data_IF_746653788804
#
_entry.id   IF_746653788804
#
_cell.length_a   1.000
_cell.length_b   1.000
_cell.length_c   1.000
_cell.angle_alpha   90.00
_cell.angle_beta   90.00
_cell.angle_gamma   90.00
#
_symmetry.space_group_name_H-M   'P 1'
#
loop_
_entity.id
_entity.type
_entity.pdbx_description
1 polymer ?
#
# COMPACT_ATOMS: atom_id res chain seq x y z
N UNK A 1 -7.19 -47.62 -52.34
CA UNK A 1 -6.95 -45.71 -52.37
C UNK A 1 -7.64 -45.04 -52.15
N UNK A 2 -7.93 -45.07 -50.76
CA UNK A 2 -8.87 -43.88 -50.45
C UNK A 2 -8.11 -44.14 -48.70
N UNK A 3 -7.59 -43.03 -48.60
CA UNK A 3 -7.07 -42.85 -46.82
C UNK A 3 -8.22 -42.33 -45.52
N UNK A 4 -8.30 -43.34 -44.64
CA UNK A 4 -9.57 -42.45 -43.46
C UNK A 4 -8.48 -41.64 -42.89
N UNK A 5 -8.74 -40.37 -42.96
CA UNK A 5 -8.76 -39.21 -42.09
C UNK A 5 -9.59 -39.06 -40.71
N UNK A 6 -8.94 -39.53 -39.50
CA UNK A 6 -9.27 -39.24 -38.52
C UNK A 6 -8.89 -38.05 -38.22
N UNK A 7 -9.71 -36.91 -37.85
CA UNK A 7 -9.47 -35.63 -37.40
C UNK A 7 -9.00 -35.94 -35.72
N UNK A 8 -7.93 -35.14 -35.81
CA UNK A 8 -7.11 -35.15 -34.50
C UNK A 8 -7.41 -34.22 -33.65
N UNK A 9 -8.72 -33.38 -33.12
CA UNK A 9 -8.17 -32.30 -32.76
C UNK A 9 -7.99 -32.10 -31.43
N UNK A 10 -6.60 -31.99 -31.37
CA UNK A 10 -5.17 -31.30 -30.42
C UNK A 10 -5.88 -29.86 -29.84
N UNK A 11 -6.84 -30.14 -28.92
CA UNK A 11 -7.07 -28.90 -28.14
C UNK A 11 -5.89 -28.29 -27.27
N UNK A 12 -5.39 -27.31 -27.73
CA UNK A 12 -4.53 -26.20 -26.93
C UNK A 12 -4.89 -25.70 -25.72
N UNK A 13 -5.38 -26.09 -24.83
CA UNK A 13 -5.16 -25.44 -23.82
C UNK A 13 -4.10 -24.66 -23.17
N UNK A 14 -3.72 -23.80 -24.17
CA UNK A 14 -3.24 -22.63 -23.44
C UNK A 14 -3.73 -21.79 -22.35
N UNK A 15 -2.47 -22.15 -21.61
CA UNK A 15 -2.48 -21.83 -20.01
C UNK A 15 -2.01 -19.93 -19.79
N UNK A 16 -3.56 -19.75 -20.08
CA UNK A 16 -3.21 -17.70 -19.91
C UNK A 16 -2.49 -17.80 -18.43
N UNK A 17 -1.25 -17.68 -18.25
CA UNK A 17 -0.82 -16.98 -17.23
C UNK A 17 -1.11 -15.31 -16.95
N UNK A 18 -2.25 -15.14 -16.53
CA UNK A 18 -2.63 -13.59 -15.48
C UNK A 18 -1.25 -13.42 -14.92
N UNK A 19 -0.08 -12.82 -15.33
CA UNK A 19 0.95 -12.07 -14.76
C UNK A 19 0.52 -11.15 -13.69
N UNK A 20 0.28 -11.55 -12.67
CA UNK A 20 0.01 -9.96 -11.57
C UNK A 20 1.29 -9.27 -11.83
N UNK A 21 0.71 -7.84 -12.51
CA UNK A 21 1.80 -6.61 -12.92
C UNK A 21 2.11 -6.37 -11.71
N UNK A 22 3.21 -6.52 -10.92
CA UNK A 22 3.66 -5.82 -10.00
C UNK A 22 3.10 -3.87 -10.20
N UNK A 23 2.71 -3.48 -9.01
CA UNK A 23 2.67 -2.01 -10.05
C UNK A 23 3.69 -0.99 -9.15
N UNK A 24 4.77 -0.83 -10.13
CA UNK A 24 5.53 -0.20 -9.19
C UNK A 24 5.17 1.38 -9.39
N UNK A 25 5.60 2.38 -8.84
CA UNK A 25 5.48 3.38 -8.72
C UNK A 25 6.66 4.26 -8.92
N UNK A 26 7.61 4.11 -9.37
CA UNK A 26 9.22 5.27 -9.31
C UNK A 26 9.47 6.83 -8.94
N UNK A 27 7.96 7.28 -9.52
CA UNK A 27 7.90 8.68 -9.22
C UNK A 27 8.22 9.07 -7.76
N UNK A 28 7.87 7.85 -6.93
CA UNK A 28 8.47 8.30 -5.20
C UNK A 28 9.43 7.26 -5.06
N UNK A 29 10.14 6.87 -5.81
CA UNK A 29 11.48 6.31 -5.18
C UNK A 29 12.81 7.48 -5.85
N UNK A 30 13.95 7.31 -5.40
CA UNK A 30 14.98 7.92 -4.99
C UNK A 30 15.44 7.37 -6.70
N UNK A 31 15.44 8.25 -7.70
CA UNK A 31 16.58 7.59 -8.55
C UNK A 31 15.35 6.79 -9.65
N UNK A 32 14.26 6.40 -9.02
CA UNK A 32 13.24 5.26 -9.38
C UNK A 32 13.29 3.65 -8.83
N UNK A 33 14.60 4.01 -8.17
CA UNK A 33 15.01 2.92 -7.55
C UNK A 33 14.27 1.98 -5.89
N UNK A 34 13.22 1.48 -5.94
CA UNK A 34 12.32 1.12 -4.41
C UNK A 34 13.37 0.49 -3.74
N UNK A 35 13.44 0.43 -2.85
CA UNK A 35 14.03 0.07 -1.71
C UNK A 35 14.06 -1.64 -1.56
N UNK A 36 15.06 -3.01 -1.58
CA UNK A 36 14.83 -3.85 -1.50
C UNK A 36 15.27 -4.44 -0.56
N UNK A 37 14.11 -5.52 0.08
CA UNK A 37 13.88 -6.41 1.11
C UNK A 37 14.66 -7.36 1.12
N UNK A 38 15.91 -7.24 1.87
CA UNK A 38 17.03 -8.69 1.61
C UNK A 38 16.24 -9.93 2.27
N UNK A 39 15.31 -9.55 3.25
CA UNK A 39 14.79 -11.26 3.68
C UNK A 39 14.03 -11.64 2.82
N UNK A 40 14.27 -12.65 2.47
CA UNK A 40 13.79 -13.68 1.24
C UNK A 40 12.09 -14.02 1.77
N UNK A 41 11.78 -14.38 2.87
CA UNK A 41 10.63 -14.39 3.45
C UNK A 41 9.64 -13.52 3.54
N UNK A 42 10.41 -12.32 4.04
CA UNK A 42 9.66 -10.73 3.84
C UNK A 42 9.06 -10.50 2.83
N UNK A 43 9.78 -10.59 1.74
CA UNK A 43 10.28 -10.18 -0.03
C UNK A 43 9.34 -11.07 -0.43
N UNK A 44 8.50 -12.45 -0.33
CA UNK A 44 7.94 -13.30 -0.53
C UNK A 44 6.19 -13.06 -0.28
N UNK A 45 5.99 -12.35 0.79
CA UNK A 45 4.87 -11.56 1.01
C UNK A 45 4.81 -10.23 1.03
N UNK A 46 5.67 -9.39 0.29
CA UNK A 46 5.92 -8.26 0.68
C UNK A 46 4.64 -7.61 -0.89
N UNK A 47 4.18 -6.57 -0.88
CA UNK A 47 2.89 -6.08 -2.11
C UNK A 47 3.24 -4.64 -1.70
N UNK A 48 3.89 -3.88 -2.85
CA UNK A 48 3.79 -2.62 -3.18
C UNK A 48 2.56 -2.49 -3.44
N UNK A 49 2.22 -1.00 -2.93
CA UNK A 49 1.03 -0.21 -3.05
C UNK A 49 1.41 0.93 -3.03
N UNK A 50 0.91 1.50 -4.64
CA UNK A 50 0.98 2.96 -5.27
C UNK A 50 -0.95 3.35 -4.97
N UNK A 51 -0.58 4.82 -4.12
CA UNK A 51 -1.50 5.82 -4.30
C UNK A 51 -1.31 6.59 -5.12
N UNK A 52 -2.23 7.62 -4.68
CA UNK A 52 -1.96 9.10 -6.21
C UNK A 52 -0.87 9.88 -5.50
N UNK A 53 -1.04 9.84 -4.22
CA UNK A 53 0.30 11.04 -3.69
C UNK A 53 1.40 10.49 -2.46
N UNK A 54 1.28 9.10 -2.97
CA UNK A 54 2.28 8.44 -2.02
C UNK A 54 2.61 6.84 -2.55
N UNK A 55 3.29 5.77 -1.81
CA UNK A 55 3.89 4.45 -2.32
C UNK A 55 4.01 4.10 -1.02
N UNK A 56 3.46 2.76 -0.71
CA UNK A 56 4.15 2.15 0.37
C UNK A 56 4.43 0.18 -0.04
N UNK A 57 5.16 -0.57 0.60
CA UNK A 57 5.38 -1.52 0.87
C UNK A 57 4.89 -2.21 1.74
N UNK A 58 3.84 -3.09 1.71
CA UNK A 58 2.96 -3.90 2.49
C UNK A 58 3.84 -4.85 2.85
N UNK A 59 3.64 -5.61 4.07
CA UNK A 59 4.26 -6.71 4.48
C UNK A 59 3.08 -7.46 5.08
N UNK A 60 2.69 -8.99 4.18
CA UNK A 60 1.43 -9.58 5.23
C UNK A 60 1.92 -10.60 5.89
N UNK A 61 3.26 -10.78 6.23
CA UNK A 61 3.34 -11.46 7.36
C UNK A 61 3.08 -10.44 8.70
N UNK A 62 3.59 -9.35 8.54
CA UNK A 62 3.29 -8.09 9.72
C UNK A 62 2.16 -7.51 9.35
N UNK A 63 0.98 -7.94 8.61
CA UNK A 63 0.15 -7.10 8.18
C UNK A 63 0.53 -5.58 8.21
N UNK A 64 1.13 -4.85 7.88
CA UNK A 64 1.26 -3.69 7.91
C UNK A 64 2.74 -3.03 7.13
N UNK A 65 2.98 -1.70 6.65
CA UNK A 65 3.98 -1.09 5.79
C UNK A 65 5.16 -1.19 6.56
N UNK A 66 6.40 -2.16 5.91
CA UNK A 66 7.96 -2.14 5.51
C UNK A 66 8.17 -0.90 5.65
N UNK A 67 7.97 -0.05 4.48
CA UNK A 67 8.58 1.81 4.23
C UNK A 67 7.21 1.87 3.75
N UNK A 68 7.25 3.76 3.73
CA UNK A 68 6.25 4.14 2.88
C UNK A 68 7.02 5.56 1.96
N UNK A 69 6.96 6.44 1.05
CA UNK A 69 7.69 7.06 0.10
C UNK A 69 6.56 7.98 -0.45
N UNK A 70 7.07 9.30 -0.44
CA UNK A 70 5.96 10.49 -0.88
C UNK A 70 7.01 11.54 -1.60
N UNK A 71 6.33 12.62 -2.32
CA UNK A 71 7.04 13.47 -3.03
C UNK A 71 6.76 14.50 -2.58
N UNK A 72 7.11 15.26 -1.88
CA UNK A 72 6.52 16.94 -0.96
C UNK A 72 7.15 18.20 -1.76
N UNK A 73 6.36 19.00 -2.30
CA UNK A 73 6.43 20.36 -2.28
C UNK A 73 6.04 21.27 -1.25
N UNK A 74 6.31 22.62 -1.21
CA UNK A 74 6.44 23.73 -0.31
C UNK A 74 4.57 23.77 -0.95
N UNK A 75 4.45 24.18 -1.89
CA UNK A 75 3.01 24.34 -2.22
C UNK A 75 2.18 23.21 -2.41
N UNK A 76 2.48 21.74 -2.50
CA UNK A 76 1.37 20.87 -1.77
C UNK A 76 1.14 20.48 -0.31
N UNK A 77 2.07 20.87 0.68
CA UNK A 77 1.93 21.03 1.96
C UNK A 77 0.94 22.61 2.30
N UNK A 78 1.14 23.36 1.26
CA UNK A 78 0.07 24.53 1.75
C UNK A 78 -1.02 24.17 1.33
N UNK A 79 -1.38 23.96 0.37
CA UNK A 79 -2.68 22.51 -0.38
C UNK A 79 -3.39 22.02 0.46
N UNK A 80 -2.34 21.28 1.67
CA UNK A 80 -3.08 20.27 2.01
C UNK A 80 -3.70 21.07 3.64
N UNK A 81 -3.32 22.18 3.87
CA UNK A 81 -3.85 22.57 5.36
C UNK A 81 -5.34 22.56 5.00
N UNK A 82 -6.06 22.72 3.78
CA UNK A 82 -7.21 23.20 4.00
C UNK A 82 -8.01 21.93 3.44
N UNK A 83 -7.21 20.61 3.09
CA UNK A 83 -8.14 19.47 3.28
C UNK A 83 -8.72 18.92 4.39
N UNK A 84 -9.59 18.47 4.29
CA UNK A 84 -10.76 18.05 5.47
C UNK A 84 -10.64 16.49 5.47
N UNK A 85 -9.91 16.07 6.73
CA UNK A 85 -9.73 14.30 6.66
C UNK A 85 -10.69 13.82 7.13
N UNK A 86 -11.17 12.32 6.22
CA UNK A 86 -11.80 11.41 6.20
C UNK A 86 -11.99 11.06 7.96
N UNK A 87 -10.93 10.52 8.16
CA UNK A 87 -11.03 9.56 9.60
C UNK A 87 -11.89 8.33 9.44
N UNK A 88 -12.11 7.84 7.99
CA UNK A 88 -12.65 6.64 7.11
C UNK A 88 -11.71 5.40 7.46
N UNK A 89 -11.34 5.01 7.82
CA UNK A 89 -10.49 3.53 8.14
C UNK A 89 -11.28 2.68 6.98
N UNK A 90 -10.11 1.88 6.17
CA UNK A 90 -10.59 0.80 5.65
C UNK A 90 -9.64 -0.29 5.40
N UNK A 91 -9.97 -1.39 4.88
CA UNK A 91 -9.14 -2.69 4.90
C UNK A 91 -9.13 -2.65 2.98
N UNK A 92 -7.51 -2.46 2.66
CA UNK A 92 -6.86 -2.67 1.49
C UNK A 92 -7.44 -3.51 1.25
N UNK A 93 -8.49 -3.76 -0.48
CA UNK A 93 -8.50 -4.60 -0.91
C UNK A 93 -7.92 -5.14 -2.04
N UNK A 94 -6.61 -4.68 -2.50
CA UNK A 94 -5.49 -5.05 -3.45
C UNK A 94 -4.72 -5.69 -2.63
N UNK A 95 -4.80 -5.92 -1.41
CA UNK A 95 -4.04 -7.30 -0.68
C UNK A 95 -4.71 -8.40 -0.68
N UNK A 96 -3.54 -9.94 -0.77
CA UNK A 96 -4.06 -10.93 -0.75
C UNK A 96 -5.48 -11.49 1.14
N UNK A 97 -6.13 -12.07 0.76
CA UNK A 97 -7.08 -12.12 1.96
C UNK A 97 -6.49 -12.55 3.09
N UNK A 98 -6.55 -11.93 3.86
CA UNK A 98 -5.52 -11.92 5.62
C UNK A 98 -4.37 -11.56 5.50
N UNK A 99 -4.08 -10.73 4.40
CA UNK A 99 -2.46 -10.37 4.68
C UNK A 99 -2.70 -8.81 5.20
N UNK A 100 -4.09 -8.29 4.95
CA UNK A 100 -4.52 -6.47 5.61
C UNK A 100 -4.72 -6.69 7.10
N UNK A 101 -3.87 -5.42 8.12
CA UNK A 101 -4.83 -5.52 9.15
C UNK A 101 -6.01 -4.93 9.22
N UNK A 102 -6.60 -5.51 10.74
CA UNK A 102 -8.51 -5.44 10.34
C UNK A 102 -8.30 -3.95 11.78
N UNK A 103 -9.34 -3.81 11.63
CA UNK A 103 -10.10 -2.14 12.56
C UNK A 103 -10.04 -3.45 13.99
N UNK A 104 -10.63 -4.67 13.67
CA UNK A 104 -10.49 -5.20 15.77
C UNK A 104 -9.14 -5.32 15.99
N UNK A 105 -8.28 -5.43 15.29
CA UNK A 105 -6.21 -5.43 15.88
C UNK A 105 -6.39 -4.20 16.74
N UNK A 106 -7.13 -3.43 16.53
CA UNK A 106 -6.81 -2.18 17.26
C UNK A 106 -7.42 -1.98 18.51
N UNK A 107 -8.46 -2.59 18.40
CA UNK A 107 -9.49 -2.20 19.46
C UNK A 107 -9.02 -2.25 21.02
N UNK A 108 -9.01 -1.95 21.84
CA UNK A 108 -8.03 -1.77 23.01
C UNK A 108 -6.94 -2.64 23.28
N UNK A 109 -6.32 -2.54 21.99
CA UNK A 109 -5.00 -2.70 22.01
C UNK A 109 -3.74 -2.19 22.75
N UNK A 110 -4.52 -0.51 23.39
CA UNK A 110 -3.47 0.52 23.57
C UNK A 110 -2.53 1.15 23.11
N UNK A 111 -2.78 1.00 21.64
CA UNK A 111 -1.95 1.67 20.47
C UNK A 111 -2.55 2.38 19.88
N UNK A 112 -2.68 3.93 19.46
CA UNK A 112 -3.25 4.15 18.29
C UNK A 112 -2.87 3.93 16.97
N UNK A 113 -3.75 3.98 15.94
CA UNK A 113 -3.96 3.84 13.94
C UNK A 113 -2.92 4.94 13.93
N UNK A 114 -1.38 4.58 13.73
CA UNK A 114 -0.58 5.62 12.99
C UNK A 114 -0.41 5.50 11.87
N UNK A 115 -0.25 7.15 11.29
CA UNK A 115 0.02 7.02 9.37
C UNK A 115 1.63 6.67 9.48
N UNK A 116 1.76 6.03 8.32
CA UNK A 116 3.27 5.67 8.07
C UNK A 116 3.31 6.82 6.75
N UNK A 117 2.66 7.08 5.92
CA UNK A 117 2.36 7.99 5.22
C UNK A 117 1.35 8.99 5.52
N UNK A 118 1.32 10.54 6.42
CA UNK A 118 0.76 11.29 7.40
C UNK A 118 -0.94 11.62 5.88
N UNK A 119 -1.84 11.64 6.54
CA UNK A 119 -2.94 12.58 5.91
C UNK A 119 -3.14 13.88 6.12
N UNK A 120 -2.03 14.46 6.89
CA UNK A 120 -1.74 15.70 6.94
C UNK A 120 -0.93 16.22 5.80
N UNK A 121 -0.44 15.39 4.56
CA UNK A 121 0.33 15.80 3.78
C UNK A 121 -0.25 15.74 2.38
N UNK A 122 -1.76 15.48 2.38
CA UNK A 122 -2.12 14.95 1.07
C UNK A 122 -3.43 16.28 1.10
N UNK A 123 -2.89 16.60 -0.41
CA UNK A 123 -3.60 17.72 -1.19
C UNK A 123 -5.00 17.66 -1.46
N UNK A 124 -4.80 16.60 -2.21
CA UNK A 124 -6.28 16.02 -2.53
C UNK A 124 -7.16 15.70 -2.16
N UNK A 125 -8.28 15.43 -2.19
CA UNK A 125 -9.57 14.60 -1.21
C UNK A 125 -9.06 13.29 -1.80
N UNK A 126 -8.66 12.56 -2.70
CA UNK A 126 -8.72 11.24 -2.90
C UNK A 126 -7.33 10.69 -2.25
N UNK A 127 -6.16 11.24 -2.23
CA UNK A 127 -5.12 10.95 -1.24
C UNK A 127 -5.49 11.01 -0.01
N UNK A 128 -6.32 12.27 0.72
CA UNK A 128 -6.54 12.26 1.75
C UNK A 128 -7.41 10.70 2.52
N UNK A 129 -8.54 10.46 1.46
CA UNK A 129 -8.96 8.84 1.48
C UNK A 129 -8.06 8.23 1.76
N UNK A 130 -7.28 8.10 0.98
CA UNK A 130 -6.24 6.59 0.67
C UNK A 130 -5.58 6.69 2.12
N UNK A 131 -4.86 7.77 2.29
CA UNK A 131 -4.30 7.70 3.77
C UNK A 131 -4.63 7.36 4.42
N UNK A 132 -6.34 6.45 4.75
CA UNK A 132 -6.62 6.02 5.85
C UNK A 132 -6.98 4.47 5.23
N UNK A 133 -5.97 4.29 4.38
CA UNK A 133 -5.87 2.51 4.41
C UNK A 133 -5.14 1.87 5.42
N UNK A 134 -6.14 1.21 5.83
CA UNK A 134 -5.17 0.13 6.76
C UNK A 134 -3.73 -0.22 6.63
N UNK A 135 -2.92 -0.47 5.13
CA UNK A 135 -1.88 -1.00 4.66
C UNK A 135 -1.10 0.31 5.16
N UNK A 136 -1.44 1.46 5.20
CA UNK A 136 -0.78 2.62 5.71
C UNK A 136 -0.60 3.13 7.02
N UNK A 137 -1.70 2.05 8.14
CA UNK A 137 -1.44 2.42 9.57
C UNK A 137 -0.45 1.18 9.84
N UNK A 138 0.12 2.19 11.29
CA UNK A 138 1.00 1.40 11.88
C UNK A 138 0.51 1.25 13.44
N UNK A 139 1.02 0.46 14.42
CA UNK A 139 0.70 0.51 15.98
C UNK A 139 2.06 1.41 16.30
N UNK A 140 1.24 2.44 17.27
CA UNK A 140 2.39 3.83 17.59
C UNK A 140 1.68 3.42 19.12
N UNK A 141 2.17 3.82 20.10
CA UNK A 141 1.90 4.12 21.25
C UNK A 141 1.08 4.85 21.52
N UNK A 142 0.04 5.44 22.32
CA UNK A 142 -0.41 6.22 22.53
C UNK A 142 -0.05 7.28 23.21
N UNK A 143 0.90 7.52 23.88
CA UNK A 143 2.09 8.01 24.35
C UNK A 143 2.27 9.07 23.25
N UNK A 144 3.12 8.52 22.18
CA UNK A 144 4.01 8.58 21.38
C UNK A 144 3.10 9.45 20.33
N UNK A 145 1.58 9.72 20.17
CA UNK A 145 1.03 10.54 19.47
C UNK A 145 1.09 12.31 19.77
N UNK A 146 1.76 12.64 20.31
CA UNK A 146 2.05 13.85 21.16
C UNK A 146 3.13 14.33 20.24
N UNK A 147 4.78 13.41 20.41
CA UNK A 147 5.84 13.81 19.47
C UNK A 147 5.63 13.36 18.15
N UNK A 148 5.11 12.72 17.61
CA UNK A 148 5.13 12.73 16.38
C UNK A 148 4.01 13.77 15.70
N UNK A 149 3.01 14.24 16.10
CA UNK A 149 2.60 15.25 15.33
C UNK A 149 3.08 16.64 15.45
N UNK A 150 3.84 16.59 16.53
CA UNK A 150 4.95 18.27 16.27
C UNK A 150 6.37 18.25 15.51
N UNK A 151 6.79 16.83 14.83
CA UNK A 151 7.56 16.93 13.59
C UNK A 151 6.55 16.76 12.24
N UNK A 152 5.79 17.52 12.33
CA UNK A 152 5.14 17.55 11.04
C UNK A 152 4.64 18.77 10.75
N UNK A 153 4.78 19.49 12.02
CA UNK A 153 4.25 20.66 11.75
C UNK A 153 5.15 21.93 11.79
N UNK A 154 6.66 21.37 11.69
CA UNK A 154 7.76 22.24 11.29
C UNK A 154 7.92 22.17 9.83
#
# INVERSE_FOLDING_TARGET
>A
MQASIKALVAALLGAVCISAVASDCPQFSPGGLAPVVTNPKMRASAQQICYSDFTLLHSGITHGPLWSAEHLTAKSVDDAKDNTRTNRFFVEKRLPPGDSAQLDDYKRSGYDRGHMSPAGDRATKKGMAESFSLANIICRPTFCSLSFRDSQVR
#
